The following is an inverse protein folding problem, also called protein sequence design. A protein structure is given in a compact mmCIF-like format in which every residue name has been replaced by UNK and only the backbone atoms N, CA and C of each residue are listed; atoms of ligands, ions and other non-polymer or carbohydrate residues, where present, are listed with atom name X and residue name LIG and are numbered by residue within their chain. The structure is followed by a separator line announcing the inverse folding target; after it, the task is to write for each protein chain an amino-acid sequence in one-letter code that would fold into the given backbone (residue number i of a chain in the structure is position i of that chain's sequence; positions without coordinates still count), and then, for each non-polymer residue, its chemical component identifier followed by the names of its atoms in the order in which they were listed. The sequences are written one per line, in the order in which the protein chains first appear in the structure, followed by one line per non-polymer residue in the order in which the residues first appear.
data_IF_526194994111
#
_entry.id   IF_526194994111
#
_cell.length_a   1.000
_cell.length_b   1.000
_cell.length_c   1.000
_cell.angle_alpha   90.00
_cell.angle_beta   90.00
_cell.angle_gamma   90.00
#
_symmetry.space_group_name_H-M   'P 1'
#
loop_
_entity.id
_entity.type
_entity.pdbx_description
1 polymer ?
#
# COMPACT_ATOMS: atom_id res chain seq x y z
N UNK A 1 8.03 -3.26 -18.86
CA UNK A 1 9.49 -2.98 -18.58
C UNK A 1 9.77 -3.04 -17.19
N UNK A 2 9.39 -2.16 -16.70
CA UNK A 2 9.35 -1.89 -14.93
C UNK A 2 8.68 -3.07 -14.07
N UNK A 3 7.86 -3.46 -14.77
CA UNK A 3 7.31 -4.66 -13.72
C UNK A 3 8.11 -6.07 -13.71
N UNK A 4 8.87 -6.10 -14.77
CA UNK A 4 9.89 -7.29 -14.72
C UNK A 4 11.13 -6.96 -13.94
N UNK A 5 11.82 -5.96 -14.33
CA UNK A 5 12.80 -5.57 -13.36
C UNK A 5 12.45 -5.81 -11.80
N UNK A 6 11.58 -5.24 -11.15
CA UNK A 6 11.38 -5.54 -9.83
C UNK A 6 10.41 -6.64 -9.12
N UNK A 7 10.24 -8.02 -9.55
CA UNK A 7 9.77 -9.12 -9.89
C UNK A 7 10.10 -9.52 -8.78
N UNK A 8 11.52 -9.81 -8.62
CA UNK A 8 12.78 -10.54 -7.75
C UNK A 8 12.53 -9.60 -5.87
N UNK A 9 11.44 -8.19 -5.93
CA UNK A 9 11.76 -7.16 -5.23
C UNK A 9 10.23 -7.77 -4.66
N UNK A 10 9.35 -7.89 -5.36
CA UNK A 10 8.33 -8.15 -5.21
C UNK A 10 7.92 -9.22 -4.31
N UNK A 11 8.66 -10.33 -4.92
CA UNK A 11 8.75 -11.90 -4.79
C UNK A 11 9.82 -11.94 -3.03
N UNK A 12 10.14 -10.85 -2.48
CA UNK A 12 10.25 -10.83 -1.08
C UNK A 12 9.26 -10.32 -0.43
N UNK A 13 8.53 -9.68 -1.13
CA UNK A 13 7.54 -9.17 -0.38
C UNK A 13 6.49 -9.49 -0.32
N UNK A 14 5.89 -10.59 -0.80
CA UNK A 14 4.98 -11.60 -1.10
C UNK A 14 4.31 -12.32 0.50
N UNK A 15 5.43 -12.54 0.88
CA UNK A 15 4.93 -12.88 2.73
C UNK A 15 4.54 -11.91 3.54
N UNK A 16 4.47 -11.14 3.50
CA UNK A 16 4.35 -9.74 4.12
C UNK A 16 3.02 -9.28 3.41
N UNK A 17 2.91 -9.17 2.31
CA UNK A 17 1.53 -8.42 1.67
C UNK A 17 0.50 -9.44 1.61
N UNK A 18 0.92 -10.72 1.72
CA UNK A 18 -0.31 -12.09 2.53
C UNK A 18 -0.70 -11.70 3.66
N UNK A 19 -0.06 -11.10 4.37
CA UNK A 19 -0.06 -11.60 5.97
C UNK A 19 -0.76 -10.11 6.00
N UNK A 20 -0.55 -8.89 5.28
CA UNK A 20 -1.64 -7.61 5.65
C UNK A 20 -2.56 -7.39 4.98
N UNK A 21 -2.61 -8.11 3.72
CA UNK A 21 -3.99 -8.69 2.76
C UNK A 21 -4.82 -9.44 3.67
N UNK A 22 -4.78 -10.62 4.81
CA UNK A 22 -5.35 -11.42 5.45
C UNK A 22 -5.80 -10.61 6.77
N UNK A 23 -4.81 -9.79 7.24
CA UNK A 23 -5.40 -9.02 8.27
C UNK A 23 -6.25 -7.88 7.99
N UNK A 24 -6.28 -7.47 6.90
CA UNK A 24 -6.87 -6.27 6.23
C UNK A 24 -8.57 -6.81 6.08
N UNK A 25 -8.65 -8.06 5.49
CA UNK A 25 -10.15 -8.71 5.17
C UNK A 25 -10.33 -8.93 6.52
N UNK A 26 -9.63 -9.48 7.44
CA UNK A 26 -10.07 -10.06 8.84
C UNK A 26 -10.82 -8.71 9.19
N UNK A 27 -10.54 -7.58 9.34
CA UNK A 27 -10.89 -6.45 10.05
C UNK A 27 -11.70 -5.37 8.89
N UNK A 28 -12.58 -5.89 7.88
CA UNK A 28 -13.63 -5.32 7.06
C UNK A 28 -12.72 -4.46 6.21
N UNK A 29 -11.25 -4.05 5.78
CA UNK A 29 -10.98 -2.84 5.25
C UNK A 29 -11.93 -2.90 3.76
N UNK A 30 -12.08 -1.67 2.83
CA UNK A 30 -12.15 -1.40 1.82
C UNK A 30 -11.33 -0.74 1.20
N UNK A 31 -11.42 -0.39 -0.22
CA UNK A 31 -10.69 0.13 -0.85
C UNK A 31 -10.79 1.49 -0.73
N UNK A 32 -12.30 2.11 -0.19
CA UNK A 32 -12.53 3.34 -0.16
C UNK A 32 -11.69 4.13 1.20
N UNK A 33 -11.21 3.12 2.36
CA UNK A 33 -10.60 3.66 3.26
C UNK A 33 -9.24 3.86 3.08
N UNK A 34 -8.76 3.22 2.19
CA UNK A 34 -6.58 3.78 1.93
C UNK A 34 -6.62 5.53 1.46
N UNK A 35 -7.55 6.15 0.91
CA UNK A 35 -7.66 7.77 1.10
C UNK A 35 -7.20 8.18 2.48
N UNK A 36 -8.71 7.71 3.27
CA UNK A 36 -8.12 8.20 4.23
C UNK A 36 -6.84 8.12 4.96
N UNK A 37 -6.10 6.81 4.88
CA UNK A 37 -4.77 6.31 5.69
C UNK A 37 -3.95 7.33 4.59
N UNK A 38 -4.15 7.48 3.36
CA UNK A 38 -3.25 8.66 2.62
C UNK A 38 -3.09 9.99 2.94
N UNK A 39 -4.35 10.30 3.39
CA UNK A 39 -4.17 11.95 3.93
C UNK A 39 -3.97 11.96 5.31
N UNK A 40 -3.48 11.41 6.35
CA UNK A 40 -3.08 11.55 7.18
C UNK A 40 -1.53 10.62 7.08
N UNK A 41 -1.59 9.59 6.84
CA UNK A 41 0.46 9.82 5.93
C UNK A 41 1.36 10.82 5.60
N UNK A 42 0.65 11.26 4.72
CA UNK A 42 1.40 11.71 3.82
C UNK A 42 1.92 13.37 4.93
N UNK A 43 0.89 13.97 5.05
CA UNK A 43 1.21 15.15 6.19
C UNK A 43 2.22 14.75 7.54
N UNK A 44 1.60 13.05 8.39
CA UNK A 44 2.91 12.90 9.35
C UNK A 44 4.24 12.48 8.64
N UNK A 45 4.45 12.32 7.55
CA UNK A 45 5.77 11.84 7.05
C UNK A 45 6.25 13.58 7.07
N UNK A 46 5.50 15.02 6.45
CA UNK A 46 5.98 15.76 6.35
C UNK A 46 7.06 16.59 7.56
N UNK A 47 5.42 16.10 8.73
CA UNK A 47 5.96 16.82 10.46
C UNK A 47 7.10 16.32 10.50
N UNK A 48 7.09 14.76 10.56
CA UNK A 48 8.38 13.90 10.96
C UNK A 48 9.63 14.46 10.49
N UNK A 49 9.49 14.52 9.39
CA UNK A 49 11.05 15.04 8.41
C UNK A 49 11.10 16.23 8.53
N UNK A 50 10.60 17.42 8.55
CA UNK A 50 10.81 18.60 8.54
C UNK A 50 11.32 19.45 7.08
N UNK A 51 12.28 20.00 7.47
CA UNK A 51 13.14 20.65 6.27
C UNK A 51 13.59 19.13 5.16
N UNK A 52 13.61 17.81 5.67
CA UNK A 52 14.17 17.13 4.75
C UNK A 52 12.77 16.67 4.04
N UNK A 53 11.95 16.53 4.17
CA UNK A 53 10.68 16.65 3.47
C UNK A 53 9.98 17.37 2.10
N UNK A 54 11.49 17.76 1.21
CA UNK A 54 11.30 18.03 0.14
C UNK A 54 9.97 17.68 -0.89
N UNK A 55 9.01 18.69 -1.53
CA UNK A 55 8.00 17.81 -2.59
C UNK A 55 8.59 16.62 -3.21
N UNK A 56 10.10 16.93 -3.86
CA UNK A 56 10.09 15.46 -4.19
C UNK A 56 10.00 14.10 -3.59
N UNK A 57 10.55 14.28 -2.61
CA UNK A 57 10.60 13.36 -1.76
C UNK A 57 9.30 12.98 -1.04
N UNK A 58 8.55 13.99 -0.70
CA UNK A 58 6.87 13.73 -0.41
C UNK A 58 6.22 12.81 -1.71
N UNK A 59 6.24 13.12 -3.05
CA UNK A 59 5.86 12.78 -4.39
C UNK A 59 6.05 11.47 -4.37
N UNK A 60 7.45 10.76 -4.08
CA UNK A 60 8.15 9.53 -3.65
C UNK A 60 7.18 8.85 -3.24
N UNK A 61 7.11 9.34 -1.77
CA UNK A 61 6.19 8.68 -0.55
C UNK A 61 4.88 8.38 -1.12
N UNK A 62 4.08 9.64 -1.54
CA UNK A 62 2.64 9.76 -2.41
C UNK A 62 2.44 8.20 -3.42
N UNK A 63 3.91 8.34 -4.35
CA UNK A 63 3.54 6.83 -5.41
C UNK A 63 3.79 5.60 -5.28
N UNK A 64 4.73 5.91 -4.04
CA UNK A 64 5.08 4.55 -3.39
C UNK A 64 3.91 3.83 -2.51
N UNK A 65 3.37 4.77 -1.50
CA UNK A 65 1.71 4.35 -0.88
C UNK A 65 1.27 3.84 -2.00
N UNK A 66 0.53 4.62 -3.04
CA UNK A 66 -0.77 4.23 -4.11
C UNK A 66 -0.09 2.75 -4.54
N UNK A 67 1.07 2.61 -5.25
CA UNK A 67 1.59 1.01 -5.54
C UNK A 67 1.42 0.25 -5.00
N UNK A 68 1.92 0.41 -3.67
CA UNK A 68 1.62 -0.88 -2.68
C UNK A 68 0.46 -0.81 -2.33
N UNK A 69 -0.60 -0.07 -2.31
CA UNK A 69 -2.35 0.05 -1.86
C UNK A 69 -2.82 -0.29 -2.80
N UNK A 70 -2.63 -0.46 -4.38
CA UNK A 70 -2.98 -1.08 -5.41
C UNK A 70 -2.97 -2.82 -5.43
N UNK A 71 -1.65 -3.29 -4.91
CA UNK A 71 -1.53 -4.27 -4.82
C UNK A 71 -1.87 -4.82 -3.32
N UNK A 72 -2.45 -4.54 -2.86
CA UNK A 72 -2.66 -4.87 -1.24
C UNK A 72 -4.58 -5.02 -1.65
N UNK A 73 -4.89 -3.80 -2.26
CA UNK A 73 -6.50 -4.14 -2.59
C UNK A 73 -6.52 -5.11 -3.65
N UNK A 74 -5.89 -5.23 -4.85
CA UNK A 74 -6.32 -6.69 -5.39
C UNK A 74 -6.15 -7.44 -4.78
N UNK A 75 -5.09 -8.02 -4.26
CA UNK A 75 -5.17 -9.22 -3.55
C UNK A 75 -6.22 -9.20 -2.47
N UNK A 76 -6.66 -8.19 -1.56
CA UNK A 76 -7.91 -8.08 -0.56
C UNK A 76 -9.71 -8.73 -1.42
N UNK A 77 -9.36 -8.07 -2.82
CA UNK A 77 -10.57 -8.36 -3.51
C UNK A 77 -10.65 -9.61 -3.77
N UNK A 78 -9.56 -10.52 -4.01
CA UNK A 78 -9.53 -11.75 -4.24
C UNK A 78 -9.63 -12.53 -2.89
N UNK A 79 -9.62 -11.99 -2.00
CA UNK A 79 -9.58 -12.87 -0.25
C UNK A 79 -11.07 -12.91 -0.20
N UNK A 80 -11.43 -11.49 -0.30
CA UNK A 80 -13.13 -11.42 -0.44
C UNK A 80 -13.89 -12.41 -1.51
N UNK A 81 -13.66 -12.52 -2.25
CA UNK A 81 -14.49 -13.19 -2.98
C UNK A 81 -14.13 -14.59 -2.79
N UNK A 82 -13.45 -14.98 -2.51
CA UNK A 82 -12.99 -16.58 -2.00
C UNK A 82 -13.46 -16.77 -0.35
N UNK A 83 -14.02 -15.55 -0.08
CA UNK A 83 -14.74 -16.07 1.27
C UNK A 83 -16.03 -16.30 0.99
N UNK A 84 -16.58 -15.83 -0.20
CA UNK A 84 -17.82 -15.97 -0.72
C UNK A 84 -18.06 -17.07 -1.24
N UNK A 85 -17.59 -18.19 -1.47
CA UNK A 85 -17.74 -19.79 -1.71
C UNK A 85 -17.64 -20.65 -0.68
#
# INVERSE_FOLDING_TARGET
LAFAQNVDKLDALKPAIERIAARHVQTHIKPDHYPAVANALLPAIRDVLGEAATDDILNAWGEAYWFLADILINREVELYEGQVA
#
